data_IF_593657194418
#
_entry.id   IF_593657194418
#
_cell.length_a   1.000
_cell.length_b   1.000
_cell.length_c   1.000
_cell.angle_alpha   90.00
_cell.angle_beta   90.00
_cell.angle_gamma   90.00
#
_symmetry.space_group_name_H-M   'P 1'
#
loop_
_entity.id
_entity.type
_entity.pdbx_description
1 polymer ?
#
# COMPACT_ATOMS: atom_id res chain seq x y z
N UNK A 1 -13.74 -37.32 6.14
CA UNK A 1 -14.67 -37.49 7.97
C UNK A 1 -13.38 -37.30 8.83
N UNK A 2 -12.39 -38.09 8.85
CA UNK A 2 -11.40 -38.71 9.63
C UNK A 2 -10.44 -37.23 9.83
N UNK A 3 -10.26 -36.28 9.47
CA UNK A 3 -9.66 -34.68 9.57
C UNK A 3 -10.25 -33.87 10.51
N UNK A 4 -11.85 -33.66 10.42
CA UNK A 4 -12.98 -32.98 10.79
C UNK A 4 -13.00 -33.93 12.10
N UNK A 5 -12.77 -35.21 12.52
CA UNK A 5 -12.98 -36.09 13.83
C UNK A 5 -11.80 -35.74 14.46
N UNK A 6 -10.63 -35.47 14.26
CA UNK A 6 -9.44 -35.45 14.36
C UNK A 6 -8.97 -33.54 14.97
N UNK A 7 -9.49 -32.87 14.21
CA UNK A 7 -9.46 -31.58 14.42
C UNK A 7 -10.39 -30.87 14.40
N UNK A 8 -12.13 -31.18 14.00
CA UNK A 8 -12.87 -30.34 14.79
C UNK A 8 -13.91 -29.43 13.84
N UNK A 9 -12.88 -28.60 13.42
CA UNK A 9 -13.28 -27.79 12.41
C UNK A 9 -12.49 -28.23 10.64
N UNK A 10 -13.09 -27.49 9.96
CA UNK A 10 -12.30 -26.78 8.46
C UNK A 10 -10.82 -26.09 8.44
N UNK A 11 -11.15 -25.05 9.27
CA UNK A 11 -10.35 -24.36 9.89
C UNK A 11 -8.95 -24.58 10.61
N UNK A 12 -9.78 -25.39 11.94
CA UNK A 12 -8.29 -26.04 12.28
C UNK A 12 -7.58 -27.01 11.47
N UNK A 13 -8.24 -27.62 10.59
CA UNK A 13 -7.32 -28.65 9.79
C UNK A 13 -6.42 -27.68 8.95
N UNK A 14 -6.59 -26.82 8.72
CA UNK A 14 -5.74 -25.85 7.35
C UNK A 14 -4.70 -25.51 8.43
N UNK A 15 -5.03 -24.87 9.55
CA UNK A 15 -4.08 -24.21 10.41
C UNK A 15 -3.17 -25.34 11.11
N UNK A 16 -3.32 -26.55 11.13
CA UNK A 16 -2.52 -27.65 11.64
C UNK A 16 -0.99 -27.94 10.79
N UNK A 17 -0.53 -28.34 12.02
CA UNK A 17 0.89 -28.99 10.91
C UNK A 17 0.94 -29.73 9.62
N UNK A 18 1.66 -29.70 8.78
CA UNK A 18 2.28 -30.65 7.72
C UNK A 18 2.12 -31.80 7.97
N UNK A 19 2.83 -31.93 8.72
CA UNK A 19 3.78 -33.49 10.04
C UNK A 19 2.27 -34.29 10.32
N UNK A 20 1.88 -33.43 11.03
CA UNK A 20 0.59 -33.87 12.14
C UNK A 20 -0.81 -34.12 10.73
N UNK A 21 -0.69 -33.58 9.84
CA UNK A 21 -1.57 -33.83 8.86
C UNK A 21 -1.28 -35.25 8.24
N UNK A 22 -0.22 -35.15 7.36
CA UNK A 22 0.15 -36.58 7.07
C UNK A 22 0.23 -37.79 7.51
N UNK A 23 0.17 -37.30 9.56
CA UNK A 23 -0.13 -38.30 10.14
C UNK A 23 -1.40 -39.43 10.13
N UNK A 24 -2.41 -38.38 9.43
CA UNK A 24 -3.82 -38.60 9.41
C UNK A 24 -4.30 -40.22 8.61
N UNK A 25 -4.49 -41.07 8.41
CA UNK A 25 -4.75 -42.09 7.58
C UNK A 25 -5.38 -41.58 6.76
N UNK A 26 -4.96 -41.94 5.38
CA UNK A 26 -5.83 -41.55 3.59
C UNK A 26 -5.18 -40.02 3.24
N UNK A 27 -4.01 -39.68 4.43
CA UNK A 27 -3.40 -38.24 4.10
C UNK A 27 -2.28 -38.47 3.75
N UNK A 28 -1.97 -38.57 2.48
CA UNK A 28 -0.54 -38.41 2.42
C UNK A 28 0.17 -37.19 2.06
N UNK A 29 1.55 -37.15 2.10
CA UNK A 29 2.57 -35.73 2.66
C UNK A 29 1.84 -34.83 1.15
N UNK A 30 1.94 -35.31 0.14
CA UNK A 30 1.67 -34.42 -0.98
C UNK A 30 -0.10 -33.24 -0.24
N UNK A 31 -1.14 -34.59 -0.13
CA UNK A 31 -2.18 -33.97 0.64
C UNK A 31 -2.05 -32.83 1.90
N UNK A 32 -1.41 -33.24 2.41
CA UNK A 32 -1.06 -32.59 3.77
C UNK A 32 -0.33 -31.09 3.19
N UNK A 33 0.55 -31.01 2.43
CA UNK A 33 1.03 -29.87 1.66
C UNK A 33 0.36 -29.32 1.34
N UNK A 34 -0.65 -29.27 0.59
CA UNK A 34 -1.75 -28.69 0.05
C UNK A 34 -2.91 -28.13 0.86
N UNK A 35 -3.06 -28.54 1.76
CA UNK A 35 -4.03 -28.43 2.91
C UNK A 35 -3.00 -27.30 3.83
N UNK A 36 -1.65 -27.16 3.97
CA UNK A 36 -1.36 -26.04 4.76
C UNK A 36 -0.97 -25.16 4.02
N UNK A 37 -0.61 -25.13 2.12
CA UNK A 37 -0.71 -24.03 1.35
C UNK A 37 -1.91 -23.46 1.33
N UNK A 38 -2.86 -24.36 1.10
CA UNK A 38 -4.67 -23.51 1.43
C UNK A 38 -4.73 -22.64 2.47
N UNK A 39 -4.24 -23.14 3.51
CA UNK A 39 -4.13 -22.73 5.34
C UNK A 39 -3.29 -21.32 4.90
N UNK A 40 -2.31 -21.42 4.54
CA UNK A 40 -1.30 -19.96 4.40
C UNK A 40 -2.07 -19.20 3.26
N UNK A 41 -2.66 -19.38 2.35
CA UNK A 41 -3.20 -18.57 1.37
C UNK A 41 -4.29 -18.32 2.05
N UNK A 42 -5.39 -18.67 2.89
CA UNK A 42 -6.51 -18.08 3.29
C UNK A 42 -6.09 -17.27 4.44
N UNK A 43 -4.99 -16.87 5.15
CA UNK A 43 -4.20 -16.37 6.08
C UNK A 43 -3.78 -14.79 5.16
N UNK A 44 -3.41 -14.72 4.44
CA UNK A 44 -2.90 -13.43 3.34
C UNK A 44 -4.09 -12.94 3.21
N UNK A 45 -5.07 -14.04 2.55
CA UNK A 45 -6.46 -12.93 2.06
C UNK A 45 -7.12 -12.66 3.04
N UNK A 46 -7.25 -13.45 4.03
CA UNK A 46 -7.36 -12.53 5.93
C UNK A 46 -7.44 -11.04 6.08
N UNK A 47 -5.27 -11.37 6.26
CA UNK A 47 -5.31 -10.05 6.04
C UNK A 47 -5.04 -9.00 5.36
N UNK A 48 -5.04 -9.23 4.17
CA UNK A 48 -5.52 -8.38 3.02
C UNK A 48 -7.05 -7.65 3.14
N UNK A 49 -7.76 -8.47 3.43
CA UNK A 49 -9.57 -7.99 3.49
C UNK A 49 -9.61 -7.68 4.94
N UNK A 50 -8.74 -7.60 6.11
CA UNK A 50 -8.39 -6.53 7.25
C UNK A 50 -8.10 -5.48 7.00
N UNK A 51 -7.39 -5.28 6.12
CA UNK A 51 -6.44 -3.90 5.73
C UNK A 51 -7.76 -3.43 4.70
N UNK A 52 -8.42 -3.96 3.89
CA UNK A 52 -9.61 -2.96 2.86
C UNK A 52 -10.84 -2.61 3.75
N UNK A 53 -10.82 -3.47 5.30
CA UNK A 53 -12.06 -2.44 6.22
C UNK A 53 -11.41 -1.48 6.96
N UNK A 54 -9.77 -1.32 6.59
CA UNK A 54 -9.82 0.10 7.56
C UNK A 54 -9.96 1.70 7.01
N UNK A 55 -10.38 2.12 7.63
CA UNK A 55 -10.72 3.88 7.44
C UNK A 55 -8.81 4.61 7.59
N UNK A 56 -8.66 5.15 6.34
CA UNK A 56 -7.23 6.31 5.99
C UNK A 56 -7.74 7.14 7.57
N UNK A 57 -6.73 6.78 8.16
CA UNK A 57 -6.56 7.99 9.82
C UNK A 57 -5.26 8.49 9.31
N UNK A 58 -4.71 9.86 9.55
CA UNK A 58 -3.23 9.89 9.09
C UNK A 58 -2.44 9.67 10.40
N UNK A 59 -2.56 9.35 11.67
CA UNK A 59 -2.08 9.04 12.71
C UNK A 59 -1.53 7.45 12.62
N UNK A 60 -2.36 6.52 11.88
CA UNK A 60 -2.39 4.88 11.95
C UNK A 60 -1.19 5.04 10.54
N UNK A 61 -1.16 5.88 9.30
CA UNK A 61 -0.76 5.93 8.21
C UNK A 61 1.21 6.17 8.68
N UNK A 62 1.03 7.37 9.76
CA UNK A 62 2.36 7.73 9.47
C UNK A 62 2.87 6.35 10.88
N UNK A 63 2.16 6.17 11.94
CA UNK A 63 3.15 5.03 12.47
C UNK A 63 3.34 3.67 11.38
N UNK A 64 2.37 3.34 10.42
CA UNK A 64 3.03 2.70 9.63
C UNK A 64 3.86 2.65 8.70
N UNK A 65 3.98 4.18 8.05
CA UNK A 65 4.87 4.69 7.50
C UNK A 65 6.30 4.39 7.82
N UNK A 66 6.78 5.05 8.66
CA UNK A 66 7.97 5.21 9.75
C UNK A 66 8.26 3.99 9.88
N UNK A 67 7.50 2.84 9.99
CA UNK A 67 7.75 1.29 10.02
C UNK A 67 8.58 0.81 8.91
N UNK A 68 7.72 0.98 7.93
CA UNK A 68 7.73 0.68 6.42
C UNK A 68 9.49 1.26 5.98
N UNK A 69 9.79 2.53 6.03
CA UNK A 69 10.61 3.02 5.85
C UNK A 69 12.12 3.05 6.96
N UNK A 70 11.86 2.11 7.76
CA UNK A 70 13.17 2.63 9.44
C UNK A 70 14.09 1.63 8.70
N UNK A 71 13.93 1.31 7.61
CA UNK A 71 15.33 0.69 7.19
C UNK A 71 15.65 0.95 5.97
N UNK A 72 15.01 1.83 5.11
CA UNK A 72 15.24 2.39 3.88
C UNK A 72 16.85 3.58 4.14
N UNK A 73 17.66 2.72 3.01
CA UNK A 73 19.17 3.71 3.06
C UNK A 73 19.01 4.35 1.89
N UNK A 74 17.78 4.48 1.10
CA UNK A 74 17.66 5.32 0.04
C UNK A 74 16.06 5.43 -0.05
N UNK A 75 15.90 6.23 -1.32
CA UNK A 75 14.48 6.71 -1.24
C UNK A 75 13.45 5.80 -1.80
N UNK A 76 12.10 5.39 -1.10
CA UNK A 76 10.94 4.52 -1.71
C UNK A 76 10.26 5.51 -1.71
N UNK A 77 8.95 4.77 -2.28
CA UNK A 77 7.87 5.16 -2.90
C UNK A 77 6.52 4.12 -2.15
N UNK A 78 5.69 4.21 -1.61
CA UNK A 78 4.41 3.89 -1.25
C UNK A 78 3.38 4.58 -1.95
N UNK A 79 2.29 3.78 -2.31
CA UNK A 79 1.35 4.39 -3.33
C UNK A 79 -0.38 3.72 -2.14
N UNK A 80 -0.94 4.31 -1.60
CA UNK A 80 -2.24 3.74 -0.07
C UNK A 80 -3.36 4.27 -1.31
N UNK A 81 -3.92 3.36 -2.03
CA UNK A 81 -5.38 3.22 -2.32
C UNK A 81 -6.66 3.35 -1.82
N UNK A 82 -7.41 4.33 -2.36
CA UNK A 82 -8.33 4.48 -0.93
C UNK A 82 -9.69 4.76 -1.88
N UNK A 83 -11.07 4.03 -1.31
CA UNK A 83 -12.41 4.55 -2.05
C UNK A 83 -13.13 5.44 -1.58
N UNK A 84 -14.25 5.62 -2.38
CA UNK A 84 -15.12 7.13 -1.53
C UNK A 84 -15.52 7.42 -0.09
N UNK A 85 -15.35 6.23 0.44
CA UNK A 85 -15.41 6.35 2.45
C UNK A 85 -14.33 5.92 2.83
N UNK A 86 -12.97 6.73 2.36
CA UNK A 86 -11.70 6.79 2.70
C UNK A 86 -10.89 5.15 3.45
N UNK A 87 -11.54 4.12 2.81
CA UNK A 87 -10.96 3.03 3.02
C UNK A 87 -10.15 2.07 2.44
N UNK A 88 -8.98 1.90 3.18
CA UNK A 88 -7.68 1.55 2.51
C UNK A 88 -8.14 0.07 1.56
N UNK A 89 -8.29 0.55 0.27
CA UNK A 89 -8.06 -0.78 -0.47
C UNK A 89 -6.93 -1.78 -0.96
N UNK A 90 -5.76 -1.11 -1.06
CA UNK A 90 -4.36 -1.26 -1.74
C UNK A 90 -3.47 -0.92 -1.04
N UNK A 91 -2.09 -1.22 -0.51
CA UNK A 91 -0.94 -0.74 -0.61
C UNK A 91 0.17 -1.07 -1.54
N UNK A 92 1.17 -0.54 -2.25
CA UNK A 92 1.96 -1.06 -2.74
C UNK A 92 3.58 -0.27 -2.79
N UNK A 93 4.22 -0.75 -2.27
CA UNK A 93 5.36 -0.41 -2.39
C UNK A 93 6.53 -0.56 -3.50
N UNK A 94 7.08 0.69 -3.98
CA UNK A 94 8.15 0.72 -4.86
C UNK A 94 9.33 0.68 -4.47
N UNK A 95 10.25 0.15 -4.55
CA UNK A 95 11.88 0.01 -4.35
C UNK A 95 12.71 0.14 -5.77
N UNK A 96 13.47 1.35 -6.19
CA UNK A 96 14.13 1.36 -7.16
C UNK A 96 15.15 0.62 -7.03
N UNK A 97 15.77 -0.10 -7.81
CA UNK A 97 17.16 -0.90 -7.50
C UNK A 97 18.11 0.13 -8.64
N UNK A 98 17.71 1.16 -9.38
CA UNK A 98 18.63 2.06 -9.94
C UNK A 98 18.99 3.48 -9.03
N UNK A 99 20.32 3.07 -8.99
CA UNK A 99 21.52 4.29 -8.46
C UNK A 99 20.42 5.87 -8.23
N UNK A 100 19.73 5.86 -9.66
CA UNK A 100 19.34 7.63 -9.70
C UNK A 100 18.22 8.07 -8.89
N UNK A 101 17.70 7.26 -8.02
CA UNK A 101 16.30 7.61 -7.21
C UNK A 101 15.22 7.20 -8.07
N UNK A 102 14.32 7.33 -7.23
CA UNK A 102 12.79 6.46 -7.46
C UNK A 102 11.88 7.77 -8.67
N UNK A 103 12.23 7.84 -9.81
CA UNK A 103 11.53 8.89 -10.72
C UNK A 103 9.91 8.91 -10.32
N UNK A 104 9.41 9.27 -10.36
CA UNK A 104 7.93 9.58 -9.88
C UNK A 104 7.03 8.85 -11.06
N UNK A 105 7.83 9.99 -12.12
CA UNK A 105 7.30 9.35 -13.30
C UNK A 105 7.29 8.34 -14.02
N UNK A 106 7.77 7.33 -12.95
CA UNK A 106 8.13 5.97 -14.12
C UNK A 106 7.48 4.77 -13.06
N UNK A 107 6.49 5.27 -12.16
CA UNK A 107 5.61 4.26 -11.31
C UNK A 107 4.42 4.12 -12.62
N UNK A 108 4.18 2.71 -12.26
CA UNK A 108 3.04 2.28 -12.97
C UNK A 108 1.49 2.50 -12.60
N UNK A 109 1.15 3.23 -12.47
CA UNK A 109 -0.32 3.60 -11.80
C UNK A 109 -1.10 2.34 -12.53
N UNK A 110 -0.95 3.07 -13.97
CA UNK A 110 -2.34 2.48 -14.81
C UNK A 110 -2.78 1.24 -14.02
N UNK A 111 -2.08 0.12 -14.28
CA UNK A 111 -1.70 -1.24 -13.89
C UNK A 111 -3.32 -1.56 -12.61
N UNK A 112 -2.74 -0.69 -11.38
CA UNK A 112 -3.12 -0.54 -10.08
C UNK A 112 -4.42 0.43 -10.57
N UNK A 113 -4.75 0.78 -10.84
CA UNK A 113 -5.83 1.58 -11.43
C UNK A 113 -6.90 1.00 -11.82
N UNK A 114 -6.60 0.13 -12.44
CA UNK A 114 -7.55 -0.78 -13.93
C UNK A 114 -7.82 -1.71 -12.77
N UNK A 115 -6.76 -2.17 -11.79
CA UNK A 115 -7.28 -3.52 -10.54
C UNK A 115 -8.24 -3.25 -9.42
N UNK A 116 -7.96 -2.11 -9.17
CA UNK A 116 -8.19 -1.64 -7.78
C UNK A 116 -9.19 -0.78 -7.88
N UNK A 117 -9.65 -0.05 -8.81
CA UNK A 117 -10.41 1.14 -9.46
C UNK A 117 -10.35 2.52 -8.18
N UNK A 118 -9.67 3.06 -7.57
CA UNK A 118 -9.86 3.54 -6.63
C UNK A 118 -10.23 4.76 -6.64
N UNK A 119 -11.07 5.15 -5.93
CA UNK A 119 -11.25 6.83 -6.08
C UNK A 119 -10.35 7.82 -5.56
N UNK A 120 -9.65 7.73 -4.92
CA UNK A 120 -8.13 8.54 -4.53
C UNK A 120 -7.02 7.64 -4.53
N UNK A 121 -5.93 8.26 -3.87
CA UNK A 121 -4.46 7.57 -3.62
C UNK A 121 -4.00 8.83 -2.85
N UNK A 122 -3.03 8.29 -1.89
CA UNK A 122 -2.45 8.84 -0.96
C UNK A 122 -0.92 8.51 -1.17
N UNK A 123 -0.15 9.42 -1.44
CA UNK A 123 1.58 9.03 -2.21
C UNK A 123 2.43 9.17 -0.69
N UNK A 124 3.34 8.44 -1.01
CA UNK A 124 4.36 8.70 0.37
C UNK A 124 5.70 8.53 -0.50
N UNK A 125 6.97 9.45 -0.05
CA UNK A 125 8.08 8.57 -0.16
C UNK A 125 8.90 9.06 1.41
N UNK A 126 10.16 8.11 1.69
CA UNK A 126 11.13 8.78 2.68
C UNK A 126 12.18 10.34 2.31
N UNK A 127 12.56 10.23 3.04
CA UNK A 127 13.86 11.09 2.83
C UNK A 127 14.74 10.32 3.68
N UNK A 128 16.18 9.84 3.34
CA UNK A 128 17.15 9.06 3.70
C UNK A 128 17.60 10.21 4.47
N UNK A 129 17.23 11.72 4.25
CA UNK A 129 18.29 12.28 5.35
C UNK A 129 17.88 12.58 7.05
N UNK A 130 16.62 12.17 6.85
CA UNK A 130 15.64 12.00 7.92
C UNK A 130 14.83 13.76 8.01
N UNK A 131 15.42 14.60 7.56
CA UNK A 131 14.44 15.43 7.26
C UNK A 131 12.81 15.51 6.55
N UNK A 132 11.80 15.59 6.91
CA UNK A 132 10.48 15.51 6.03
C UNK A 132 10.26 16.88 5.34
N UNK A 133 11.10 17.90 5.62
CA UNK A 133 10.66 19.03 4.68
C UNK A 133 10.39 19.02 3.15
N UNK A 134 9.74 19.33 2.76
CA UNK A 134 9.28 19.09 0.90
C UNK A 134 10.19 20.27 0.45
N UNK A 135 11.15 19.29 -0.74
CA UNK A 135 11.61 19.95 -1.52
C UNK A 135 11.18 20.44 -2.88
N UNK A 136 11.39 21.56 -3.69
CA UNK A 136 10.61 22.30 -5.18
C UNK A 136 10.72 20.61 -5.87
N UNK A 137 11.45 19.40 -5.84
CA UNK A 137 11.31 18.64 -6.33
C UNK A 137 9.86 17.69 -6.14
N UNK A 138 9.89 17.71 -4.89
CA UNK A 138 8.45 17.05 -4.23
C UNK A 138 7.47 17.78 -4.74
N UNK A 139 7.73 19.34 -4.75
CA UNK A 139 6.63 19.77 -5.23
C UNK A 139 5.92 19.95 -6.76
N UNK A 140 6.88 19.66 -7.84
CA UNK A 140 7.04 19.36 -9.01
C UNK A 140 6.79 18.15 -9.30
N UNK A 141 7.19 17.04 -8.35
CA UNK A 141 6.76 15.53 -8.72
C UNK A 141 5.10 15.36 -8.14
N UNK A 142 4.47 16.48 -7.34
CA UNK A 142 3.17 16.26 -6.59
C UNK A 142 2.32 16.80 -7.68
N UNK A 143 2.75 18.03 -8.44
CA UNK A 143 1.92 18.65 -9.11
C UNK A 143 1.68 17.53 -10.36
N UNK A 144 2.53 17.04 -11.08
CA UNK A 144 2.59 15.96 -12.29
C UNK A 144 2.11 14.96 -11.62
N UNK A 145 2.15 13.99 -10.62
CA UNK A 145 1.08 13.09 -9.82
C UNK A 145 -0.44 13.51 -9.76
N UNK A 146 -0.58 14.56 -9.06
CA UNK A 146 -2.44 15.29 -9.35
C UNK A 146 -3.13 15.55 -10.29
N UNK A 147 -2.04 15.48 -11.59
CA UNK A 147 -2.74 15.93 -12.78
C UNK A 147 -2.75 14.25 -13.54
N UNK A 148 -1.62 13.55 -13.61
CA UNK A 148 -1.99 12.01 -14.09
C UNK A 148 -3.10 10.90 -13.26
N UNK A 149 -3.40 11.74 -11.78
CA UNK A 149 -4.20 10.62 -11.21
C UNK A 149 -6.15 11.58 -12.06
N UNK A 150 -5.71 12.88 -11.97
CA UNK A 150 -7.03 13.59 -12.27
C UNK A 150 -7.84 12.88 -13.82
N UNK A 151 -6.64 13.07 -15.06
CA UNK A 151 -6.86 12.31 -16.29
C UNK A 151 -7.46 10.72 -15.87
N UNK A 152 -6.77 10.10 -14.90
CA UNK A 152 -7.90 8.42 -14.60
C UNK A 152 -9.09 8.92 -13.68
N UNK A 153 -9.87 9.66 -13.63
CA UNK A 153 -10.71 9.88 -12.65
C UNK A 153 -10.26 9.50 -10.99
N UNK A 154 -8.75 9.51 -10.53
CA UNK A 154 -8.57 9.45 -9.39
C UNK A 154 -8.20 11.02 -8.49
N UNK A 155 -8.48 10.95 -7.80
CA UNK A 155 -7.86 11.84 -6.75
C UNK A 155 -6.64 11.88 -6.01
N UNK A 156 -5.68 12.68 -6.22
CA UNK A 156 -4.35 12.71 -5.35
C UNK A 156 -5.02 13.34 -3.64
N UNK A 157 -5.02 12.36 -2.76
CA UNK A 157 -5.96 12.94 -1.64
C UNK A 157 -4.88 13.10 -0.84
N UNK A 158 -3.52 12.72 -0.55
CA UNK A 158 -2.15 13.42 0.24
C UNK A 158 -0.90 12.81 -0.55
N UNK A 159 0.07 14.22 -0.11
CA UNK A 159 1.68 13.66 -0.44
C UNK A 159 2.31 13.57 1.00
N UNK A 160 2.81 12.51 1.25
CA UNK A 160 3.27 12.27 2.48
C UNK A 160 5.06 12.04 2.26
N UNK A 161 5.43 13.25 3.32
CA UNK A 161 7.24 12.94 3.37
C UNK A 161 7.75 12.57 4.52
N UNK A 162 8.47 11.04 4.22
CA UNK A 162 8.61 10.30 5.79
C UNK A 162 10.29 10.91 6.29
N UNK A 163 10.61 11.82 7.40
CA UNK A 163 11.56 11.85 7.73
C UNK A 163 11.88 10.41 9.14
N UNK A 164 13.06 11.18 9.71
CA UNK A 164 13.43 10.00 10.88
C UNK A 164 12.19 9.65 12.14
N UNK A 165 12.04 11.07 12.37
CA UNK A 165 10.69 10.80 13.59
C UNK A 165 9.18 11.29 13.36
N UNK A 166 9.15 11.92 12.20
CA UNK A 166 7.83 12.69 11.67
C UNK A 166 7.76 12.67 10.30
N UNK A 167 6.34 12.87 9.67
CA UNK A 167 6.12 12.93 8.64
C UNK A 167 5.31 13.85 8.38
N UNK A 168 5.65 14.96 7.35
CA UNK A 168 4.97 15.89 6.29
C UNK A 168 3.99 15.33 5.84
N UNK A 169 2.56 16.33 5.75
CA UNK A 169 1.29 16.06 4.84
C UNK A 169 1.43 17.48 4.18
N UNK A 170 1.39 17.52 2.56
CA UNK A 170 1.12 18.06 1.55
C UNK A 170 -0.85 18.66 1.89
N UNK A 171 -1.51 17.55 2.32
CA UNK A 171 -2.96 17.91 2.13
C UNK A 171 -2.82 19.06 3.77
N UNK A 172 -2.47 18.53 4.98
CA UNK A 172 -2.67 19.38 6.53
C UNK A 172 -1.76 20.58 6.23
N UNK A 173 -0.83 20.47 5.79
CA UNK A 173 -0.02 21.73 5.49
C UNK A 173 -1.05 23.10 4.59
N UNK A 174 -1.80 22.19 3.65
CA UNK A 174 -2.10 22.87 2.77
C UNK A 174 -1.54 23.26 1.59
N UNK A 175 -0.29 23.14 1.24
CA UNK A 175 0.28 22.72 0.02
C UNK A 175 -0.35 22.06 -0.97
N UNK A 176 -1.13 20.78 -0.77
CA UNK A 176 -1.40 20.06 -1.87
C UNK A 176 -2.48 21.33 -2.37
N UNK A 177 -3.54 21.97 -1.78
CA UNK A 177 -4.64 22.81 -2.42
C UNK A 177 -4.32 23.55 -3.16
N UNK A 178 -2.61 24.39 -2.59
CA UNK A 178 -2.43 25.08 -3.15
C UNK A 178 -1.54 24.94 -4.63
N UNK A 179 -0.99 23.90 -5.07
CA UNK A 179 -0.57 23.05 -6.41
C UNK A 179 -1.70 22.36 -6.82
N UNK A 180 -2.95 22.24 -6.43
CA UNK A 180 -3.97 21.52 -7.57
C UNK A 180 -4.36 22.98 -8.31
N UNK A 181 -4.65 23.83 -7.07
CA UNK A 181 -5.14 25.08 -8.19
C UNK A 181 -4.26 25.61 -8.98
N UNK A 182 -3.00 25.40 -8.96
CA UNK A 182 -1.91 26.10 -9.98
C UNK A 182 -2.03 25.24 -10.80
N UNK A 183 -2.33 24.09 -11.10
CA UNK A 183 -2.06 23.39 -12.02
C UNK A 183 -3.55 23.55 -12.89
N UNK A 184 -4.53 23.71 -11.83
CA UNK A 184 -5.85 23.89 -12.67
C UNK A 184 -6.13 25.48 -13.50
N UNK A 185 -5.22 25.97 -12.95
CA UNK A 185 -5.04 27.47 -13.77
C UNK A 185 -4.54 27.32 -14.83
N UNK A 186 -3.59 26.83 -15.00
CA UNK A 186 -2.27 26.46 -16.37
C UNK A 186 -3.60 25.97 -17.18
N UNK A 187 -3.90 25.10 -16.91
CA UNK A 187 -5.17 24.10 -17.90
C UNK A 187 -6.20 24.54 -18.66
N UNK A 188 -6.41 25.60 -17.66
CA UNK A 188 -8.13 26.42 -18.25
C UNK A 188 -7.30 27.84 -18.69
N UNK A 189 -6.14 27.79 -18.50
CA UNK A 189 -5.75 29.00 -19.86
C UNK A 189 -5.23 28.34 -21.25
N UNK A 190 -5.13 27.30 -21.05
CA UNK A 190 -5.24 26.56 -23.13
C UNK A 190 -5.99 26.73 -23.65
#
# INVERSE_FOLDING_TARGET
HKLLAKYGSVKNVLRADGKDLAEVDGIGESAATYLNLIGKLLDVVADEKQDETKIYRFDDIKIYLLNLFKAATAEQFCAIYLSKNERILFKEVYTDNDKNGVSVDMIPFSRSFSNVKPYAVVIAHNHPSGNPAPSVRDDTATEKLAMLFSLNNVRLYDHLIVGATDVFSYRMDGRLDKIIRSANLRFAGL
#
